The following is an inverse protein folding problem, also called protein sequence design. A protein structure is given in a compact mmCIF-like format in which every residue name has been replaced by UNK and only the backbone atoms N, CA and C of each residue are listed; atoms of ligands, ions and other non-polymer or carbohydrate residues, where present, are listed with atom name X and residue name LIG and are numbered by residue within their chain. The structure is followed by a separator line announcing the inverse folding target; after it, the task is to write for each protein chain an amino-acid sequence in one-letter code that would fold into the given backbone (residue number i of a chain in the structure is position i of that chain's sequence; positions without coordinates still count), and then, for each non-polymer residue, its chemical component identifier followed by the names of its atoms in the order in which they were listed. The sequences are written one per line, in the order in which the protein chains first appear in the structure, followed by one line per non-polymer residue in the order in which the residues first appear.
data_IF_185472314060
#
_entry.id   IF_185472314060
#
_cell.length_a   1.000
_cell.length_b   1.000
_cell.length_c   1.000
_cell.angle_alpha   90.00
_cell.angle_beta   90.00
_cell.angle_gamma   90.00
#
_symmetry.space_group_name_H-M   'P 1'
#
loop_
_entity.id
_entity.type
_entity.pdbx_description
1 polymer ?
#
# COMPACT_ATOMS: atom_id res chain seq x y z
N UNK A 1 -23.82 12.44 0.85
CA UNK A 1 -22.58 11.59 0.85
C UNK A 1 -22.76 10.70 -0.37
N UNK A 2 -21.87 11.32 -1.09
CA UNK A 2 -21.77 10.06 -2.17
C UNK A 2 -20.58 9.27 -1.93
N UNK A 3 -20.93 8.09 -2.19
CA UNK A 3 -19.62 7.07 -1.96
C UNK A 3 -18.99 7.45 -3.13
N UNK A 4 -17.66 6.72 -3.03
CA UNK A 4 -16.40 6.87 -3.91
C UNK A 4 -16.79 5.69 -4.49
N UNK A 5 -17.26 5.40 -5.83
CA UNK A 5 -16.90 4.32 -6.81
C UNK A 5 -15.74 3.53 -6.96
N UNK A 6 -15.38 2.70 -6.49
CA UNK A 6 -13.64 2.64 -7.01
C UNK A 6 -13.77 2.51 -8.62
N UNK A 7 -14.67 2.94 -9.30
CA UNK A 7 -14.03 3.13 -11.38
C UNK A 7 -13.92 4.28 -11.05
N UNK A 8 -13.88 5.55 -10.12
CA UNK A 8 -12.95 6.74 -10.31
C UNK A 8 -11.65 6.29 -10.02
N UNK A 9 -10.85 5.84 -9.85
CA UNK A 9 -9.61 5.99 -8.92
C UNK A 9 -8.60 5.22 -10.42
N UNK A 10 -8.29 6.48 -10.80
CA UNK A 10 -7.24 6.26 -11.85
C UNK A 10 -5.86 6.34 -11.86
N UNK A 11 -4.49 6.06 -12.14
CA UNK A 11 -3.38 5.67 -12.06
C UNK A 11 -2.89 7.25 -12.91
N UNK A 12 -2.01 7.61 -12.22
CA UNK A 12 -1.39 9.05 -12.25
C UNK A 12 -0.22 8.59 -12.68
N UNK A 13 0.51 7.44 -11.85
CA UNK A 13 2.16 6.93 -12.52
C UNK A 13 2.62 5.75 -12.00
N UNK A 14 3.69 4.90 -12.27
CA UNK A 14 4.20 3.96 -12.29
C UNK A 14 5.84 4.47 -12.59
N UNK A 15 6.20 3.56 -11.11
CA UNK A 15 7.73 3.47 -11.13
C UNK A 15 8.44 1.98 -10.75
N UNK A 16 9.33 2.11 -11.30
CA UNK A 16 10.16 0.68 -10.80
C UNK A 16 11.45 1.17 -9.96
N UNK A 17 11.60 0.98 -8.66
CA UNK A 17 12.24 1.75 -7.65
C UNK A 17 13.17 0.54 -6.93
N UNK A 18 14.37 0.99 -6.45
CA UNK A 18 14.87 0.01 -5.10
C UNK A 18 14.26 -0.02 -4.39
N UNK A 19 13.89 -0.92 -3.81
CA UNK A 19 13.16 -1.43 -2.37
C UNK A 19 14.13 -0.61 -1.29
N UNK A 20 13.08 0.29 -0.26
CA UNK A 20 13.91 0.23 1.27
C UNK A 20 14.74 -0.83 1.65
N UNK A 21 14.56 -2.02 1.00
CA UNK A 21 15.26 -3.28 1.89
C UNK A 21 16.47 -3.50 1.10
N UNK A 22 16.66 -3.13 0.04
CA UNK A 22 18.15 -3.25 -0.34
C UNK A 22 19.53 -2.96 0.43
N UNK A 23 20.26 -3.27 -0.10
CA UNK A 23 21.61 -2.94 0.77
C UNK A 23 22.75 -2.75 -0.51
N UNK A 24 22.53 -1.76 -0.54
CA UNK A 24 23.53 -1.08 -1.83
C UNK A 24 25.06 -1.39 -1.66
N UNK A 25 25.28 -1.34 -0.05
CA UNK A 25 27.10 -1.65 0.51
C UNK A 25 27.07 -3.29 -0.17
N UNK A 26 26.66 -3.88 0.17
CA UNK A 26 26.95 -5.16 0.41
C UNK A 26 26.31 -5.71 -0.97
N UNK A 27 25.69 -4.82 -2.62
CA UNK A 27 25.62 -5.41 -3.26
C UNK A 27 24.22 -6.39 -3.86
N UNK A 28 23.31 -6.31 -2.42
CA UNK A 28 22.28 -6.79 -2.88
C UNK A 28 21.03 -6.09 -3.14
N UNK A 29 20.70 -5.91 -4.54
CA UNK A 29 19.57 -5.16 -4.18
C UNK A 29 18.16 -5.38 -5.03
N UNK A 30 17.09 -5.26 -4.67
CA UNK A 30 15.78 -5.45 -4.42
C UNK A 30 15.04 -4.19 -5.39
N UNK A 31 14.44 -4.78 -5.77
CA UNK A 31 13.59 -3.74 -6.90
C UNK A 31 11.41 -4.15 -6.12
N UNK A 32 11.04 -2.90 -6.78
CA UNK A 32 9.65 -2.34 -5.78
C UNK A 32 8.85 -2.36 -7.13
N UNK A 33 8.18 -2.20 -7.71
CA UNK A 33 7.12 -1.53 -8.38
C UNK A 33 6.43 -1.27 -7.55
N UNK A 34 6.01 0.60 -7.72
CA UNK A 34 5.28 1.63 -7.27
C UNK A 34 4.27 2.14 -7.99
N UNK A 35 3.02 2.35 -7.47
CA UNK A 35 1.85 2.55 -8.47
C UNK A 35 1.91 3.99 -7.88
N UNK A 36 1.21 4.90 -8.59
CA UNK A 36 0.58 6.14 -7.68
C UNK A 36 -0.93 6.13 -8.75
N UNK A 37 -1.78 6.67 -7.71
CA UNK A 37 -3.27 7.23 -8.41
C UNK A 37 -3.66 8.41 -7.99
N UNK A 38 -4.22 8.98 -8.80
CA UNK A 38 -5.04 10.36 -8.98
C UNK A 38 -5.74 10.06 -7.27
N UNK A 39 -5.85 11.44 -6.68
CA UNK A 39 -6.83 11.18 -5.42
C UNK A 39 -7.25 12.60 -5.15
N UNK A 40 -8.56 12.74 -4.41
CA UNK A 40 -8.62 14.06 -4.00
C UNK A 40 -7.99 15.20 -2.57
N UNK A 41 -7.07 13.98 -1.79
CA UNK A 41 -6.53 14.38 -0.45
C UNK A 41 -5.30 13.39 -0.74
N UNK A 42 -3.98 14.20 -0.32
CA UNK A 42 -2.81 12.86 -0.22
C UNK A 42 -2.27 12.46 -1.10
N UNK A 43 -2.18 11.09 -0.83
CA UNK A 43 -2.16 10.23 -2.07
C UNK A 43 -2.45 8.78 -1.48
N UNK A 44 -2.79 7.85 -2.65
CA UNK A 44 -3.13 6.55 -2.49
C UNK A 44 -2.15 5.93 -3.78
N UNK A 45 -1.10 4.70 -3.06
CA UNK A 45 -0.12 4.07 -3.79
C UNK A 45 -0.39 2.71 -3.16
N UNK A 46 0.24 1.64 -4.59
CA UNK A 46 0.36 0.37 -4.44
C UNK A 46 1.64 0.02 -4.57
N UNK A 47 2.65 -1.09 -3.56
CA UNK A 47 3.00 -1.09 -3.69
C UNK A 47 3.85 -2.67 -3.67
N UNK A 48 4.63 -3.07 -4.73
CA UNK A 48 4.65 -4.28 -4.89
C UNK A 48 6.36 -5.19 -5.12
N UNK A 49 6.76 -5.85 -3.91
CA UNK A 49 8.49 -6.61 -4.09
C UNK A 49 8.98 -7.81 -3.59
N UNK A 50 9.38 -8.69 -4.14
CA UNK A 50 10.10 -9.62 -3.65
C UNK A 50 10.53 -9.63 -2.43
N UNK A 51 10.63 -8.32 -1.76
CA UNK A 51 11.64 -8.68 0.13
C UNK A 51 10.62 -7.70 0.27
N UNK A 52 10.23 -7.86 1.73
CA UNK A 52 9.48 -6.25 2.96
C UNK A 52 9.98 -6.69 4.12
N UNK A 53 10.72 -6.40 5.00
CA UNK A 53 11.12 -6.30 6.51
C UNK A 53 10.19 -6.02 7.20
N UNK A 54 9.44 -4.95 5.92
CA UNK A 54 8.26 -4.16 6.94
C UNK A 54 7.39 -5.06 7.07
N UNK A 55 7.15 -5.60 6.13
CA UNK A 55 5.52 -7.17 6.35
C UNK A 55 6.21 -8.01 7.52
N UNK A 56 7.41 -7.97 7.76
CA UNK A 56 7.87 -8.83 8.32
C UNK A 56 7.91 -8.57 10.27
N UNK A 57 7.78 -7.34 10.16
CA UNK A 57 7.50 -6.85 11.05
C UNK A 57 6.42 -6.37 11.79
N UNK A 58 5.25 -5.57 10.80
CA UNK A 58 4.23 -5.48 11.15
C UNK A 58 2.89 -7.01 11.23
N UNK A 59 3.54 -7.92 10.39
CA UNK A 59 3.18 -9.26 11.10
C UNK A 59 3.34 -10.07 12.51
N UNK A 60 4.23 -9.13 13.08
CA UNK A 60 4.58 -9.69 14.21
C UNK A 60 3.75 -9.25 15.24
N UNK A 61 3.31 -7.79 15.23
CA UNK A 61 2.77 -6.30 16.25
C UNK A 61 1.12 -6.50 15.53
N UNK A 62 0.68 -6.53 14.67
CA UNK A 62 -0.71 -6.26 14.24
C UNK A 62 -1.31 -8.16 14.06
N UNK A 63 -2.65 -8.31 14.49
CA UNK A 63 -3.51 -9.04 13.99
C UNK A 63 -3.93 -9.00 12.44
N UNK A 64 -4.19 -10.32 11.75
CA UNK A 64 -4.55 -9.97 10.58
C UNK A 64 -6.11 -9.84 10.83
N UNK A 65 -6.35 -8.94 9.61
CA UNK A 65 -7.79 -9.02 9.02
C UNK A 65 -8.15 -10.08 8.20
N UNK A 66 -9.20 -10.24 7.51
CA UNK A 66 -9.56 -11.48 6.11
C UNK A 66 -10.05 -10.50 5.33
N UNK A 67 -9.48 -10.77 4.25
CA UNK A 67 -10.03 -9.91 2.94
C UNK A 67 -10.45 -10.90 1.72
N UNK A 68 -11.09 -11.40 1.35
CA UNK A 68 -11.52 -12.61 0.32
C UNK A 68 -10.63 -13.49 0.07
N UNK A 69 -10.22 -14.39 1.84
CA UNK A 69 -9.76 -15.52 1.78
C UNK A 69 -7.90 -14.87 2.02
N UNK A 70 -7.83 -14.09 2.26
CA UNK A 70 -6.71 -13.53 2.18
C UNK A 70 -6.25 -12.46 3.83
N UNK A 71 -5.01 -13.03 4.38
CA UNK A 71 -4.34 -12.35 5.39
C UNK A 71 -4.15 -11.19 5.02
N UNK A 72 -4.49 -10.17 5.36
CA UNK A 72 -3.70 -8.61 5.18
C UNK A 72 -3.73 -8.18 6.46
N UNK A 73 -2.61 -7.65 7.05
CA UNK A 73 -2.28 -6.47 8.00
C UNK A 73 -2.80 -5.27 7.84
N UNK A 74 -3.61 -4.83 8.70
CA UNK A 74 -3.49 -3.53 8.36
C UNK A 74 -2.94 -2.73 10.09
N UNK A 75 -2.80 -1.39 9.20
CA UNK A 75 -1.90 -0.73 10.36
C UNK A 75 -1.96 0.71 10.01
N UNK A 76 -1.91 1.64 10.89
CA UNK A 76 -1.80 3.16 10.50
C UNK A 76 -0.73 3.96 10.66
N UNK A 77 -0.60 5.16 9.73
CA UNK A 77 0.97 5.96 9.95
C UNK A 77 0.44 6.86 9.81
N UNK A 78 0.97 8.02 9.69
CA UNK A 78 1.18 9.71 9.81
C UNK A 78 1.69 10.32 8.76
N UNK A 79 1.67 10.92 7.67
CA UNK A 79 2.03 11.91 6.42
C UNK A 79 2.01 13.34 6.67
N UNK A 80 3.49 13.83 6.87
CA UNK A 80 2.90 15.46 6.35
C UNK A 80 2.83 15.55 5.31
N UNK A 81 1.42 16.48 4.90
CA UNK A 81 0.93 16.91 3.71
C UNK A 81 1.03 18.23 3.62
N UNK A 82 1.21 18.92 4.57
CA UNK A 82 1.51 20.35 4.74
C UNK A 82 2.16 20.92 6.03
N UNK A 83 2.95 22.11 6.01
CA UNK A 83 3.45 22.65 7.08
C UNK A 83 3.06 22.38 8.60
N UNK A 84 2.85 21.82 9.67
CA UNK A 84 2.70 21.32 10.48
C UNK A 84 1.20 20.34 10.27
N UNK A 85 1.01 20.05 9.43
CA UNK A 85 -0.17 19.07 9.57
C UNK A 85 -0.22 17.93 8.57
N UNK A 86 -0.23 17.06 9.60
CA UNK A 86 -0.11 15.68 9.63
C UNK A 86 -1.69 14.57 8.90
N UNK A 87 -1.84 14.05 8.08
CA UNK A 87 -3.24 13.20 7.62
C UNK A 87 -2.57 11.71 8.20
N UNK A 88 -4.00 11.13 8.68
CA UNK A 88 -3.59 9.92 9.15
C UNK A 88 -3.22 8.76 7.51
N UNK A 89 -2.82 7.77 7.67
CA UNK A 89 -2.60 6.63 6.41
C UNK A 89 -2.73 5.50 7.17
N UNK A 90 -4.02 5.21 6.05
CA UNK A 90 -4.29 3.62 6.41
C UNK A 90 -3.38 2.49 5.21
N UNK A 91 -2.62 1.68 5.78
CA UNK A 91 -1.97 0.93 5.16
C UNK A 91 -2.26 -0.62 5.38
N UNK A 92 -2.15 -1.73 4.08
CA UNK A 92 -2.86 -3.03 4.40
C UNK A 92 -1.80 -3.36 3.62
N UNK A 93 -1.11 -4.34 4.26
CA UNK A 93 -0.15 -4.87 3.95
C UNK A 93 -0.50 -6.74 3.64
N UNK A 94 -0.13 -7.37 2.77
CA UNK A 94 -0.04 -8.81 2.49
C UNK A 94 0.51 -9.42 1.67
N UNK A 95 0.77 -10.65 1.41
CA UNK A 95 1.76 -11.33 0.60
C UNK A 95 0.35 -12.00 -0.49
N UNK A 96 1.25 -12.41 -1.49
CA UNK A 96 0.46 -12.49 -2.79
C UNK A 96 1.45 -13.12 -3.85
N UNK A 97 1.53 -14.96 -3.65
CA UNK A 97 2.22 -15.57 -4.45
C UNK A 97 3.72 -15.06 -4.71
N UNK A 98 4.34 -14.92 -3.32
CA UNK A 98 5.70 -14.94 -3.04
C UNK A 98 6.10 -13.36 -3.51
N UNK A 99 5.05 -12.45 -3.23
CA UNK A 99 5.68 -11.06 -3.63
C UNK A 99 4.97 -10.20 -2.29
N UNK A 100 5.38 -9.45 -2.09
CA UNK A 100 4.46 -8.64 -0.88
C UNK A 100 3.95 -7.26 -1.59
N UNK A 101 2.99 -7.02 -1.13
CA UNK A 101 2.05 -5.96 -1.24
C UNK A 101 1.77 -5.36 -0.61
N UNK A 102 1.47 -4.01 -0.57
CA UNK A 102 0.90 -2.83 0.07
C UNK A 102 0.19 -1.64 -0.43
N UNK A 103 -0.92 -1.43 -0.12
CA UNK A 103 -1.91 0.07 -0.02
C UNK A 103 -1.52 0.34 0.49
N UNK A 104 -1.15 2.01 0.50
CA UNK A 104 -1.55 2.93 1.51
C UNK A 104 -2.57 4.06 0.90
N UNK A 105 -3.24 4.50 1.72
CA UNK A 105 -4.46 5.17 1.62
C UNK A 105 -4.64 6.44 2.41
N UNK A 106 -4.11 7.36 1.97
CA UNK A 106 -4.35 8.70 2.86
C UNK A 106 -5.95 9.40 3.44
N UNK A 107 -6.41 9.68 4.60
CA UNK A 107 -7.58 9.67 5.19
C UNK A 107 -8.42 10.66 4.69
N UNK A 108 -9.62 10.72 4.24
CA UNK A 108 -10.76 11.73 3.20
C UNK A 108 -10.56 11.48 1.98
N UNK A 109 -10.02 10.47 1.47
CA UNK A 109 -10.21 9.66 -0.06
C UNK A 109 -11.18 8.80 0.08
N UNK A 110 -12.20 8.32 0.98
CA UNK A 110 -13.31 7.62 0.97
C UNK A 110 -13.19 6.25 1.89
N UNK A 111 -14.24 5.24 1.95
CA UNK A 111 -13.85 4.02 2.54
C UNK A 111 -12.78 3.33 2.38
N UNK A 112 -11.49 3.66 3.31
CA UNK A 112 -10.54 3.00 2.83
C UNK A 112 -10.46 1.20 2.89
N UNK A 113 -10.92 0.86 3.61
CA UNK A 113 -11.45 -0.88 3.56
C UNK A 113 -11.72 -0.94 2.47
N UNK A 114 -13.08 -0.46 1.95
CA UNK A 114 -13.79 -0.86 0.44
C UNK A 114 -12.75 -0.81 -0.58
N UNK A 115 -11.61 0.31 -0.29
CA UNK A 115 -10.79 0.96 -1.56
C UNK A 115 -9.59 -0.11 -1.40
N UNK A 116 -9.11 -0.83 -0.19
CA UNK A 116 -8.05 -1.77 0.08
C UNK A 116 -8.51 -3.40 -0.34
N UNK A 117 -9.53 -3.57 -0.72
CA UNK A 117 -10.53 -4.52 -0.98
C UNK A 117 -10.40 -5.00 -2.56
N UNK A 118 -10.24 -3.82 -2.97
CA UNK A 118 -10.54 -3.96 -4.32
C UNK A 118 -8.90 -4.20 -5.02
N UNK A 119 -7.75 -3.81 -4.13
CA UNK A 119 -6.19 -3.82 -4.65
C UNK A 119 -6.32 -5.29 -3.94
N UNK A 120 -6.70 -5.84 -2.68
CA UNK A 120 -6.65 -7.33 -2.54
C UNK A 120 -6.95 -8.10 -3.36
N UNK A 121 -7.84 -7.93 -4.26
CA UNK A 121 -9.01 -8.80 -5.42
C UNK A 121 -7.95 -8.40 -6.67
N UNK A 122 -7.90 -7.43 -6.50
CA UNK A 122 -6.71 -7.49 -8.41
C UNK A 122 -6.23 -8.59 -8.39
N UNK A 123 -5.90 -9.19 -9.91
CA UNK A 123 -4.92 -9.74 -10.33
C UNK A 123 -3.32 -9.15 -9.41
N UNK A 124 -2.85 -9.96 -9.12
CA UNK A 124 -1.53 -9.81 -9.21
C UNK A 124 -0.39 -9.68 -10.66
N UNK A 125 0.20 -8.62 -10.63
CA UNK A 125 1.30 -8.81 -11.82
C UNK A 125 2.52 -9.27 -11.69
N UNK A 126 2.03 -10.40 -12.76
CA UNK A 126 3.28 -11.51 -12.86
C UNK A 126 4.59 -11.26 -13.23
#
# INVERSE_FOLDING_TARGET
MGYVNNNDITVDGAAVGLSADSDIKNKKLDYELDIFYYVKIGYITFNQGKSSKKYEDIKKKVNPIEIDGKKVFKYEDYVEIELDKKSKVENYIWEENGSYCEASITEGNGNTDEIAKAFVNSKSID
#
